data_IF_656842473583
#
_entry.id   IF_656842473583
#
_cell.length_a   1.000
_cell.length_b   1.000
_cell.length_c   1.000
_cell.angle_alpha   90.00
_cell.angle_beta   90.00
_cell.angle_gamma   90.00
#
_symmetry.space_group_name_H-M   'P 1'
#
loop_
_entity.id
_entity.type
_entity.pdbx_description
1 polymer ?
#
# COMPACT_ATOMS: atom_id res chain seq x y z
N UNK A 1 0.30 -2.40 9.98
CA UNK A 1 -0.89 -1.38 8.77
C UNK A 1 -0.54 -0.33 8.38
N UNK A 2 -0.52 -0.69 6.71
CA UNK A 2 0.08 0.22 5.68
C UNK A 2 -1.16 0.34 5.00
N UNK A 3 -1.45 1.53 4.35
CA UNK A 3 -2.91 1.79 3.75
C UNK A 3 -1.98 1.84 1.90
N UNK A 4 -3.49 0.91 1.68
CA UNK A 4 -3.29 1.45 0.24
C UNK A 4 -3.52 2.30 -0.70
N UNK A 5 -2.83 2.93 -0.89
CA UNK A 5 -2.94 4.37 -1.78
C UNK A 5 -3.01 4.33 -3.42
N UNK A 6 -2.41 3.32 -3.59
CA UNK A 6 -2.10 3.55 -4.81
C UNK A 6 -3.19 3.35 -5.86
N UNK A 7 -4.55 2.50 -5.43
CA UNK A 7 -5.50 2.51 -6.22
C UNK A 7 -6.61 3.55 -6.68
N UNK A 8 -5.95 4.97 -6.52
CA UNK A 8 -6.47 6.15 -6.79
C UNK A 8 -6.07 6.53 -7.87
N UNK A 9 -6.73 8.03 -8.59
CA UNK A 9 -6.16 8.79 -9.64
C UNK A 9 -4.53 9.31 -9.28
N UNK A 10 -4.72 9.38 -9.95
CA UNK A 10 -2.69 10.15 -9.73
C UNK A 10 -3.07 12.00 -9.56
N UNK A 11 -2.78 11.95 -8.25
CA UNK A 11 -2.76 13.21 -8.06
C UNK A 11 -1.97 14.50 -8.85
N UNK A 12 -2.12 15.36 -9.23
CA UNK A 12 -1.60 16.78 -9.84
C UNK A 12 -0.04 17.04 -9.27
N UNK A 13 -0.47 17.47 -7.62
CA UNK A 13 0.85 17.44 -6.94
C UNK A 13 1.76 16.45 -6.58
N UNK A 14 3.04 17.44 -7.09
CA UNK A 14 4.11 16.54 -7.25
C UNK A 14 4.67 15.79 -5.93
N UNK A 15 4.47 16.46 -4.60
CA UNK A 15 4.83 15.97 -3.33
C UNK A 15 3.47 14.47 -3.34
N UNK A 16 2.71 14.79 -3.54
CA UNK A 16 1.09 13.46 -3.33
C UNK A 16 1.71 12.45 -4.27
N UNK A 17 2.10 12.49 -5.43
CA UNK A 17 2.67 11.25 -6.11
C UNK A 17 4.23 10.97 -5.84
N UNK A 18 4.85 11.93 -5.22
CA UNK A 18 6.09 11.45 -4.92
C UNK A 18 5.99 10.61 -3.28
N UNK A 19 4.60 11.39 -3.01
CA UNK A 19 4.26 9.83 -1.19
C UNK A 19 3.63 8.93 -1.61
N UNK A 20 2.78 8.76 -3.10
CA UNK A 20 2.29 6.88 -3.55
C UNK A 20 3.43 6.22 -3.75
N UNK A 21 4.47 6.93 -4.71
CA UNK A 21 5.41 5.95 -4.89
C UNK A 21 6.22 5.58 -3.98
N UNK A 22 6.26 6.42 -2.96
CA UNK A 22 7.65 5.99 -2.18
C UNK A 22 6.67 5.08 -0.85
N UNK A 23 5.71 4.91 -0.93
CA UNK A 23 4.60 4.31 -0.08
C UNK A 23 4.73 3.28 -0.62
N UNK A 24 4.42 2.91 -2.12
CA UNK A 24 4.15 1.67 -2.95
C UNK A 24 5.73 0.71 -2.18
N UNK A 25 6.82 1.51 -2.97
CA UNK A 25 8.21 0.95 -2.36
C UNK A 25 8.27 0.11 -1.40
N UNK A 26 7.68 1.27 -0.05
CA UNK A 26 7.84 0.48 1.37
C UNK A 26 7.31 -0.54 1.55
N UNK A 27 5.89 -0.32 1.08
CA UNK A 27 4.65 -1.56 0.95
C UNK A 27 5.39 -2.85 0.85
N UNK A 28 6.39 -2.77 -0.38
CA UNK A 28 6.51 -3.80 -1.12
C UNK A 28 7.72 -4.12 -0.88
N UNK A 29 8.75 -3.84 -0.14
CA UNK A 29 9.99 -4.17 0.91
C UNK A 29 9.22 -4.53 2.35
N UNK A 30 7.90 -4.11 2.40
CA UNK A 30 7.83 -4.94 4.15
C UNK A 30 7.43 -6.22 3.78
N UNK A 31 6.39 -5.93 3.08
CA UNK A 31 5.57 -7.40 2.40
C UNK A 31 6.40 -8.68 2.53
N UNK A 32 7.54 -8.36 1.97
CA UNK A 32 9.00 -9.32 1.72
C UNK A 32 9.34 -10.04 3.10
N UNK A 33 9.09 -9.08 4.50
CA UNK A 33 10.10 -9.29 5.66
C UNK A 33 8.79 -9.98 6.41
N UNK A 34 7.69 -9.53 5.88
CA UNK A 34 6.50 -9.79 6.52
C UNK A 34 6.60 -11.38 6.44
N UNK A 35 5.82 -12.58 7.57
CA UNK A 35 5.69 -14.24 7.19
C UNK A 35 4.14 -14.00 6.72
N UNK A 36 3.33 -13.04 6.94
CA UNK A 36 1.75 -13.09 6.57
C UNK A 36 1.68 -11.52 6.22
N UNK A 37 0.77 -11.45 5.28
CA UNK A 37 0.50 -10.12 4.54
C UNK A 37 -1.33 -10.52 4.33
N UNK A 38 -1.56 -9.50 4.98
CA UNK A 38 -3.22 -9.34 4.74
C UNK A 38 -4.02 -8.03 3.66
N UNK A 39 -4.71 -8.09 3.46
CA UNK A 39 -5.42 -7.30 2.77
C UNK A 39 -6.91 -6.75 3.48
N UNK A 40 -7.07 -5.81 3.70
CA UNK A 40 -8.55 -5.42 4.68
C UNK A 40 -8.84 -4.61 3.87
N UNK A 41 -10.35 -5.02 3.29
CA UNK A 41 -11.86 -4.17 2.83
C UNK A 41 -12.84 -4.34 3.26
N UNK A 42 -13.27 -2.97 3.92
CA UNK A 42 -15.02 -2.89 4.59
C UNK A 42 -14.92 -3.89 5.42
N UNK A 43 -13.79 -4.17 6.17
CA UNK A 43 -13.70 -4.99 7.30
C UNK A 43 -13.91 -6.18 7.14
N UNK A 44 -13.41 -6.75 5.94
CA UNK A 44 -13.17 -8.43 5.28
C UNK A 44 -11.50 -8.23 5.23
N UNK A 45 -11.14 -9.37 5.78
CA UNK A 45 -9.26 -9.72 5.86
C UNK A 45 -9.23 -10.71 4.83
N UNK A 46 -8.85 -10.49 3.89
CA UNK A 46 -7.93 -11.79 2.43
C UNK A 46 -6.68 -12.03 2.69
N UNK A 47 -6.32 -12.94 3.41
CA UNK A 47 -4.44 -13.42 3.29
C UNK A 47 -4.44 -13.69 1.68
N UNK A 48 -3.12 -12.53 1.61
CA UNK A 48 -1.87 -12.49 0.81
C UNK A 48 -0.93 -13.65 0.69
N UNK A 49 -0.42 -13.64 1.98
CA UNK A 49 0.75 -14.47 2.22
C UNK A 49 1.07 -14.83 3.37
#
# INVERSE_FOLDING_TARGET
MLNDVNSGVIPMENQSRSFIDRTGVIGQKLSLLCNEVYEVKLGLSIKLK
#
